data_IF_201154341077
#
_entry.id   IF_201154341077
#
_cell.length_a   1.000
_cell.length_b   1.000
_cell.length_c   1.000
_cell.angle_alpha   90.00
_cell.angle_beta   90.00
_cell.angle_gamma   90.00
#
_symmetry.space_group_name_H-M   'P 1'
#
loop_
_entity.id
_entity.type
_entity.pdbx_description
1 polymer ?
#
# COMPACT_ATOMS: atom_id res chain seq x y z
N UNK A 1 13.39 16.18 -4.44
CA UNK A 1 12.13 16.68 -4.85
C UNK A 1 11.30 17.01 -3.59
N UNK A 2 10.23 17.77 -3.59
CA UNK A 2 9.35 18.00 -2.95
C UNK A 2 8.41 16.70 -2.91
N UNK A 3 8.09 15.88 -1.89
CA UNK A 3 7.04 14.89 -1.59
C UNK A 3 7.84 13.43 -1.44
N UNK A 4 9.46 13.36 -1.18
CA UNK A 4 9.81 12.01 -0.79
C UNK A 4 10.13 12.55 0.92
N UNK A 5 9.64 11.40 1.48
CA UNK A 5 10.05 11.50 3.15
C UNK A 5 10.95 9.86 3.54
N UNK A 6 11.04 10.21 5.18
CA UNK A 6 11.70 8.50 5.29
C UNK A 6 10.72 7.94 5.86
N UNK A 7 10.82 6.83 5.82
CA UNK A 7 10.16 5.56 6.17
C UNK A 7 10.20 5.61 7.53
N UNK A 8 8.87 4.96 8.44
CA UNK A 8 8.60 5.20 9.38
C UNK A 8 9.57 3.72 9.96
N UNK A 9 9.19 3.74 11.52
CA UNK A 9 10.19 2.22 11.78
C UNK A 9 9.72 1.34 11.28
N UNK A 10 8.02 0.77 11.46
CA UNK A 10 7.44 0.21 10.73
C UNK A 10 7.65 -0.46 9.42
N UNK A 11 7.92 0.70 8.81
CA UNK A 11 7.87 1.00 7.14
C UNK A 11 9.15 0.09 6.67
N UNK A 12 10.06 0.47 7.63
CA UNK A 12 11.35 0.14 7.47
C UNK A 12 11.54 -1.33 7.56
N UNK A 13 10.94 -1.85 8.53
CA UNK A 13 10.87 -2.93 9.14
C UNK A 13 10.54 -3.71 8.26
N UNK A 14 9.42 -3.45 7.23
CA UNK A 14 8.62 -4.31 6.03
C UNK A 14 9.52 -4.18 4.88
N UNK A 15 10.10 -3.12 4.27
CA UNK A 15 11.05 -2.86 3.65
C UNK A 15 12.51 -3.45 3.22
N UNK A 16 13.03 -4.17 4.88
CA UNK A 16 13.91 -4.90 4.72
C UNK A 16 13.30 -6.13 4.57
N UNK A 17 12.72 -6.85 5.36
CA UNK A 17 12.04 -8.07 5.08
C UNK A 17 11.53 -8.39 3.97
N UNK A 18 11.14 -7.90 3.18
CA UNK A 18 10.97 -7.74 1.61
C UNK A 18 12.08 -7.87 0.33
N UNK A 19 12.99 -7.20 1.14
CA UNK A 19 14.62 -7.01 0.20
C UNK A 19 15.12 -8.59 1.00
N UNK A 20 15.18 -8.87 1.67
CA UNK A 20 15.76 -9.69 2.00
C UNK A 20 15.06 -11.39 1.48
N UNK A 21 13.96 -11.59 1.54
CA UNK A 21 13.07 -12.55 1.21
C UNK A 21 11.89 -11.83 -0.14
N UNK A 22 12.41 -11.56 -1.46
CA UNK A 22 12.01 -10.84 -2.37
C UNK A 22 10.49 -11.87 -2.73
N UNK A 23 10.16 -13.43 -2.54
CA UNK A 23 9.21 -14.15 -3.27
C UNK A 23 8.47 -14.46 -1.25
N UNK A 24 9.01 -14.17 -0.24
CA UNK A 24 8.13 -14.44 0.76
C UNK A 24 6.54 -13.64 1.08
N UNK A 25 5.65 -14.30 1.16
CA UNK A 25 4.08 -13.46 1.57
C UNK A 25 3.98 -12.89 2.49
N UNK A 26 4.56 -13.39 3.82
CA UNK A 26 4.35 -12.90 4.79
C UNK A 26 3.65 -11.89 5.09
N UNK A 27 4.03 -10.65 4.27
CA UNK A 27 3.39 -9.43 4.89
C UNK A 27 2.36 -8.65 3.60
N UNK A 28 1.50 -9.74 2.79
CA UNK A 28 0.40 -9.98 1.73
C UNK A 28 -0.85 -10.03 2.88
N UNK A 29 -1.61 -9.24 3.13
CA UNK A 29 -2.65 -8.91 4.13
C UNK A 29 -3.73 -9.34 2.99
N UNK A 30 -4.83 -10.01 3.03
CA UNK A 30 -5.89 -10.35 2.63
C UNK A 30 -7.25 -10.46 3.74
N UNK A 31 -8.60 -9.54 3.69
CA UNK A 31 -9.25 -9.96 4.40
C UNK A 31 -10.70 -10.16 3.21
N UNK A 32 -11.88 -10.61 3.55
CA UNK A 32 -13.48 -10.44 2.88
C UNK A 32 -14.31 -10.45 3.66
N UNK A 33 -15.36 -9.73 3.18
CA UNK A 33 -16.55 -9.41 3.76
C UNK A 33 -17.74 -10.19 3.10
N UNK A 34 -18.69 -10.77 3.90
CA UNK A 34 -19.60 -11.78 3.06
C UNK A 34 -20.88 -10.15 3.16
N UNK A 35 -21.20 -9.87 2.32
CA UNK A 35 -22.74 -9.02 2.48
C UNK A 35 -23.57 -9.77 1.90
N UNK A 36 -24.83 -10.06 2.43
CA UNK A 36 -25.67 -10.67 2.47
C UNK A 36 -26.84 -9.62 2.01
N UNK A 37 -27.57 -9.71 0.64
CA UNK A 37 -28.43 -9.47 -0.17
C UNK A 37 -27.49 -8.53 -1.75
N UNK A 38 -28.60 -8.00 -2.26
CA UNK A 38 -28.50 -7.55 -4.03
C UNK A 38 -27.46 -6.44 -3.29
N UNK A 39 -26.10 -6.17 -4.86
CA UNK A 39 -24.72 -5.53 -3.97
C UNK A 39 -24.74 -4.99 -5.85
N UNK A 40 -25.11 -3.66 -6.48
CA UNK A 40 -24.76 -3.11 -7.21
C UNK A 40 -23.11 -2.91 -7.62
N UNK A 41 -22.44 -3.98 -8.06
CA UNK A 41 -21.13 -4.00 -8.58
C UNK A 41 -20.77 -3.61 -9.27
N UNK A 42 -20.72 -2.59 -9.97
CA UNK A 42 -20.19 -1.09 -11.12
C UNK A 42 -20.38 -0.17 -9.52
N UNK A 43 -21.40 0.07 -8.58
CA UNK A 43 -21.11 1.23 -7.67
C UNK A 43 -20.61 0.68 -7.05
N UNK A 44 -20.23 -0.28 -6.21
CA UNK A 44 -19.10 -0.80 -5.22
C UNK A 44 -17.63 -0.58 -6.22
N UNK A 45 -17.58 -0.88 -7.12
CA UNK A 45 -16.43 -0.97 -7.47
C UNK A 45 -15.95 0.67 -8.02
N UNK A 46 -16.81 1.83 -7.87
CA UNK A 46 -16.69 3.01 -8.14
C UNK A 46 -16.22 3.40 -6.94
N UNK A 47 -17.11 3.17 -5.87
CA UNK A 47 -16.64 3.37 -4.34
C UNK A 47 -15.24 2.71 -3.96
N UNK A 48 -14.68 1.78 -4.43
CA UNK A 48 -13.55 1.23 -3.80
C UNK A 48 -12.50 1.86 -4.94
N UNK A 49 -12.64 2.62 -6.14
CA UNK A 49 -11.46 2.90 -6.39
C UNK A 49 -11.71 4.51 -6.17
N UNK A 50 -12.37 5.05 -5.84
CA UNK A 50 -12.88 6.69 -5.14
C UNK A 50 -11.72 6.02 -3.40
N UNK A 51 -12.52 5.47 -2.67
CA UNK A 51 -11.26 5.15 -1.53
C UNK A 51 -10.36 5.19 -2.03
N UNK A 52 -9.30 4.42 -2.95
CA UNK A 52 -7.80 4.11 -3.34
C UNK A 52 -7.21 5.52 -4.04
N UNK A 53 -8.28 6.49 -4.44
CA UNK A 53 -7.72 7.67 -4.69
C UNK A 53 -7.75 9.08 -3.15
N UNK A 54 -8.10 8.85 -2.39
CA UNK A 54 -8.30 9.65 -1.17
C UNK A 54 -7.19 9.23 -0.36
N UNK A 55 -6.64 8.04 -0.26
CA UNK A 55 -5.95 7.58 1.01
C UNK A 55 -4.55 7.63 0.60
N UNK A 56 -3.79 8.59 1.12
CA UNK A 56 -2.84 8.55 0.94
C UNK A 56 -1.42 7.20 0.95
N UNK A 57 -1.78 6.31 2.05
CA UNK A 57 -1.48 4.81 2.25
C UNK A 57 -1.43 4.04 0.99
N UNK A 58 -2.60 4.13 0.12
CA UNK A 58 -2.52 3.33 -1.10
C UNK A 58 -2.45 3.87 -2.16
N UNK A 59 -1.70 5.25 -2.28
CA UNK A 59 -1.13 6.07 -3.14
C UNK A 59 0.17 6.20 -2.57
N UNK A 60 1.20 5.34 -1.43
CA UNK A 60 2.14 5.54 -1.19
C UNK A 60 3.31 4.49 -1.78
N UNK A 61 4.38 5.03 -2.88
CA UNK A 61 5.60 4.18 -3.16
C UNK A 61 6.42 4.55 -2.51
N UNK A 62 7.32 3.38 -2.60
CA UNK A 62 8.75 2.82 -1.89
C UNK A 62 10.12 2.77 -2.77
N UNK A 63 11.30 3.26 -2.37
CA UNK A 63 12.20 2.89 -3.39
C UNK A 63 13.01 3.64 -2.19
N UNK A 64 15.08 3.37 -3.12
CA UNK A 64 15.42 3.22 -2.09
C UNK A 64 16.72 4.61 -3.27
N UNK A 65 17.63 5.40 -2.63
CA UNK A 65 18.20 6.27 -3.08
C UNK A 65 19.70 6.46 -2.47
N UNK A 66 20.74 6.18 -3.22
CA UNK A 66 21.74 5.87 -2.11
C UNK A 66 22.13 5.65 -1.28
N UNK A 67 21.51 3.96 -1.00
CA UNK A 67 21.46 3.14 0.19
C UNK A 67 20.28 3.82 0.97
N UNK A 68 19.69 4.64 0.50
CA UNK A 68 18.57 5.43 1.81
C UNK A 68 17.25 5.20 1.34
N UNK A 69 16.42 4.26 2.10
CA UNK A 69 15.11 4.11 1.39
C UNK A 69 14.24 5.47 1.88
N UNK A 70 13.36 6.01 1.19
CA UNK A 70 12.58 6.87 1.53
C UNK A 70 11.02 6.25 0.69
N UNK A 71 9.72 6.87 1.03
CA UNK A 71 8.52 6.89 0.59
C UNK A 71 8.14 8.18 0.07
N UNK A 72 7.20 8.36 -1.13
CA UNK A 72 6.57 9.31 -1.69
C UNK A 72 5.19 9.18 -2.05
N UNK A 73 3.77 9.61 -1.60
CA UNK A 73 2.78 9.78 -2.40
C UNK A 73 2.51 10.35 -3.99
N UNK A 74 2.08 9.57 -4.76
CA UNK A 74 1.71 9.83 -6.18
C UNK A 74 0.16 10.31 -5.98
#
# INVERSE_FOLDING_TARGET
PAGTVRLTAAQRGVWFAQRLAPSDPSYNIAEYADIKGPIDTELLGRAVNHTATEMEALRSTFGERNGVPFQRVE
#
